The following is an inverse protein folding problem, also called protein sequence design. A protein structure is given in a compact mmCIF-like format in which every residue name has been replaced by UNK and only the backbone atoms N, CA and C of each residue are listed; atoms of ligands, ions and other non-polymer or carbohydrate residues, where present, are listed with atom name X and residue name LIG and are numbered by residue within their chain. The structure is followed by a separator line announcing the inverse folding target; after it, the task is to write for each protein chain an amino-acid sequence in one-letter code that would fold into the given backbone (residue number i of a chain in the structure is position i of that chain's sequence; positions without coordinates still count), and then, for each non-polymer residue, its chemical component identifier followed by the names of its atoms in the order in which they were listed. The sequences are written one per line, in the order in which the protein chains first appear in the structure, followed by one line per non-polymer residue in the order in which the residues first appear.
data_IF_473764912580
#
_entry.id   IF_473764912580
#
_cell.length_a   1.000
_cell.length_b   1.000
_cell.length_c   1.000
_cell.angle_alpha   90.00
_cell.angle_beta   90.00
_cell.angle_gamma   90.00
#
_symmetry.space_group_name_H-M   'P 1'
#
loop_
_entity.id
_entity.type
_entity.pdbx_description
1 polymer ?
#
# COMPACT_ATOMS: atom_id res chain seq x y z
N UNK A 1 -6.96 -5.46 32.76
CA UNK A 1 -8.42 -6.35 32.53
C UNK A 1 -7.80 -7.49 33.01
N UNK A 2 -7.47 -8.10 31.72
CA UNK A 2 -7.36 -9.47 31.59
C UNK A 2 -6.58 -10.00 33.16
N UNK A 3 -5.50 -9.49 34.20
CA UNK A 3 -4.97 -9.74 35.19
C UNK A 3 -5.99 -9.67 36.36
N UNK A 4 -7.24 -9.66 36.14
CA UNK A 4 -8.21 -9.79 37.51
C UNK A 4 -9.34 -11.02 37.04
N UNK A 5 -9.03 -11.94 36.18
CA UNK A 5 -9.72 -12.99 35.49
C UNK A 5 -8.86 -14.14 35.53
N UNK A 6 -9.39 -14.78 36.02
CA UNK A 6 -8.29 -16.42 35.96
C UNK A 6 -8.33 -17.29 34.22
N UNK A 7 -9.61 -17.20 34.02
CA UNK A 7 -10.47 -18.07 32.75
C UNK A 7 -10.49 -16.76 31.74
N UNK A 8 -9.62 -15.62 31.09
CA UNK A 8 -10.06 -14.86 30.10
C UNK A 8 -8.70 -15.26 29.04
N UNK A 9 -9.57 -15.91 27.58
CA UNK A 9 -8.49 -15.73 26.53
C UNK A 9 -8.63 -14.53 25.48
N UNK A 10 -7.89 -13.60 25.53
CA UNK A 10 -8.28 -12.35 24.38
C UNK A 10 -7.21 -12.49 23.51
N UNK A 11 -8.51 -12.62 22.67
CA UNK A 11 -7.88 -12.95 21.11
C UNK A 11 -7.83 -11.94 20.20
N UNK A 12 -6.64 -11.00 19.72
CA UNK A 12 -6.27 -10.19 19.15
C UNK A 12 -5.80 -9.82 17.79
N UNK A 13 -6.16 -9.27 16.40
CA UNK A 13 -5.46 -9.38 15.60
C UNK A 13 -4.50 -7.86 15.41
N UNK A 14 -3.26 -8.31 14.44
CA UNK A 14 -3.00 -7.04 14.29
C UNK A 14 -2.03 -7.06 12.80
N UNK A 15 -1.65 -6.03 11.96
CA UNK A 15 -1.23 -6.60 10.60
C UNK A 15 0.30 -6.57 11.02
N UNK A 16 0.97 -7.36 10.15
CA UNK A 16 2.44 -7.74 9.96
C UNK A 16 3.36 -6.43 10.34
N UNK A 17 2.77 -5.31 9.43
CA UNK A 17 3.35 -4.00 9.67
C UNK A 17 3.29 -3.51 11.07
N UNK A 18 2.18 -4.04 11.65
CA UNK A 18 2.04 -3.09 13.04
C UNK A 18 2.34 -4.00 14.44
N UNK A 19 3.05 -4.58 13.43
CA UNK A 19 3.54 -5.68 14.74
C UNK A 19 4.78 -5.00 15.97
N UNK A 20 5.45 -4.24 15.42
CA UNK A 20 6.13 -3.53 16.60
C UNK A 20 5.10 -2.60 17.67
N UNK A 21 4.62 -2.23 17.34
CA UNK A 21 2.99 -1.62 18.45
C UNK A 21 3.19 -2.11 19.30
N UNK A 22 2.54 -3.66 18.74
CA UNK A 22 1.95 -5.07 19.63
C UNK A 22 3.10 -5.68 20.70
N UNK A 23 4.19 -5.30 20.72
CA UNK A 23 5.68 -6.08 21.20
C UNK A 23 5.27 -5.35 22.68
N UNK A 24 4.73 -4.67 22.84
CA UNK A 24 4.82 -3.85 24.21
C UNK A 24 3.66 -4.77 25.11
N UNK A 25 2.94 -5.08 24.32
CA UNK A 25 1.51 -5.78 24.83
C UNK A 25 2.10 -6.97 25.34
N UNK A 26 2.70 -7.77 24.25
CA UNK A 26 3.65 -9.01 24.35
C UNK A 26 4.13 -9.25 25.50
N UNK A 27 5.22 -8.17 25.41
CA UNK A 27 6.27 -8.03 27.21
C UNK A 27 5.41 -8.15 28.34
N UNK A 28 4.19 -7.54 27.67
CA UNK A 28 3.61 -7.32 29.39
C UNK A 28 2.48 -8.75 29.71
N UNK A 29 1.75 -9.58 28.53
CA UNK A 29 1.44 -10.79 29.07
C UNK A 29 1.81 -12.16 28.61
N UNK A 30 1.47 -12.99 29.00
CA UNK A 30 1.82 -14.83 28.10
C UNK A 30 1.31 -14.34 27.38
N UNK A 31 1.65 -14.24 25.74
CA UNK A 31 1.04 -14.28 24.51
C UNK A 31 1.67 -15.07 23.65
N UNK A 32 0.66 -16.35 23.29
CA UNK A 32 0.67 -16.89 21.90
C UNK A 32 0.57 -15.72 20.88
N UNK A 33 1.68 -15.99 19.81
CA UNK A 33 1.88 -15.21 18.57
C UNK A 33 1.42 -16.58 17.12
N UNK A 34 0.25 -16.27 16.23
CA UNK A 34 0.53 -16.68 15.07
C UNK A 34 0.40 -16.36 13.86
N UNK A 35 1.43 -16.41 13.42
CA UNK A 35 1.20 -15.59 11.73
C UNK A 35 0.24 -16.68 10.99
N UNK A 36 -0.59 -15.52 10.02
CA UNK A 36 -1.89 -16.41 8.92
C UNK A 36 -0.81 -16.16 8.14
N UNK A 37 -0.09 -17.35 7.54
CA UNK A 37 1.03 -17.08 6.23
C UNK A 37 0.02 -16.92 4.64
N UNK A 38 0.43 -16.48 4.09
CA UNK A 38 -0.38 -16.64 2.46
C UNK A 38 -0.01 -18.56 2.03
N UNK A 39 -0.82 -18.51 1.07
CA UNK A 39 -1.13 -19.56 1.07
C UNK A 39 0.09 -20.44 0.48
N UNK A 40 0.29 -21.22 0.62
CA UNK A 40 1.86 -22.30 0.41
C UNK A 40 1.40 -22.52 -1.10
N UNK A 41 2.28 -23.51 -1.91
CA UNK A 41 2.46 -23.62 -3.16
C UNK A 41 1.61 -25.28 -3.33
N UNK A 42 1.59 -25.71 -2.61
CA UNK A 42 0.73 -27.39 -2.35
C UNK A 42 -0.67 -26.46 -1.97
N UNK A 43 -1.09 -25.75 -1.12
CA UNK A 43 -2.77 -25.15 -1.60
C UNK A 43 -2.84 -24.57 -2.21
N UNK A 44 -2.21 -23.70 -2.97
CA UNK A 44 -2.67 -23.11 -3.98
C UNK A 44 -2.81 -24.28 -5.25
N UNK A 45 -2.07 -25.17 -5.14
CA UNK A 45 -2.06 -25.76 -6.24
C UNK A 45 -3.56 -27.27 -6.39
N UNK A 46 -3.76 -27.35 -5.05
CA UNK A 46 -5.17 -27.83 -4.97
C UNK A 46 -6.50 -26.96 -5.11
N UNK A 47 -6.13 -25.61 -4.89
CA UNK A 47 -6.98 -24.85 -5.74
C UNK A 47 -7.39 -24.91 -6.82
N UNK A 48 -5.95 -24.83 -7.63
CA UNK A 48 -6.52 -24.64 -9.22
C UNK A 48 -6.65 -25.83 -9.72
N UNK A 49 -6.63 -27.14 -9.07
CA UNK A 49 -7.18 -28.14 -9.78
C UNK A 49 -8.61 -28.19 -9.64
N UNK A 50 -9.00 -27.57 -8.50
CA UNK A 50 -10.53 -27.32 -8.48
C UNK A 50 -11.79 -26.59 -9.01
N UNK A 51 -10.38 -24.82 -9.60
CA UNK A 51 -11.11 -23.76 -9.93
C UNK A 51 -10.41 -23.72 -11.36
N UNK A 52 -10.74 -24.21 -12.50
CA UNK A 52 -10.02 -23.80 -13.71
C UNK A 52 -9.79 -22.34 -14.00
N UNK A 53 -10.45 -21.02 -13.05
CA UNK A 53 -10.43 -19.83 -13.67
C UNK A 53 -9.03 -19.69 -12.57
N UNK A 54 -8.65 -20.04 -11.84
CA UNK A 54 -7.59 -19.59 -10.67
C UNK A 54 -6.42 -20.71 -11.28
N UNK A 55 -6.12 -21.86 -12.06
CA UNK A 55 -5.56 -22.24 -12.59
C UNK A 55 -5.07 -21.61 -14.04
N UNK A 56 -5.98 -21.18 -14.90
CA UNK A 56 -5.37 -19.54 -15.45
C UNK A 56 -4.60 -18.68 -15.14
N UNK A 57 -5.22 -18.03 -14.10
CA UNK A 57 -4.76 -16.52 -13.69
C UNK A 57 -3.46 -17.47 -12.68
N UNK A 58 -3.14 -18.12 -12.08
CA UNK A 58 -1.62 -18.35 -11.61
C UNK A 58 -0.77 -18.98 -12.51
N UNK A 59 -1.01 -18.89 -13.95
CA UNK A 59 0.07 -18.75 -15.26
C UNK A 59 0.74 -17.81 -15.32
N UNK A 60 0.10 -16.50 -14.79
CA UNK A 60 0.08 -14.71 -14.90
C UNK A 60 1.05 -14.15 -14.07
N UNK A 61 2.28 -14.35 -13.80
CA UNK A 61 2.96 -13.53 -12.71
C UNK A 61 2.38 -12.60 -11.53
N UNK A 62 1.44 -11.86 -12.31
CA UNK A 62 0.72 -10.48 -11.55
C UNK A 62 -0.10 -11.26 -10.73
N UNK A 63 -0.76 -12.12 -10.81
CA UNK A 63 -1.03 -12.73 -10.33
C UNK A 63 -1.22 -13.80 -8.80
N UNK A 64 0.17 -14.52 -9.38
CA UNK A 64 0.61 -15.75 -8.42
C UNK A 64 0.58 -14.97 -6.85
N UNK A 65 1.13 -14.14 -6.66
CA UNK A 65 0.95 -13.28 -4.99
C UNK A 65 -0.25 -13.19 -4.76
N UNK A 66 -1.23 -12.77 -5.53
CA UNK A 66 -2.53 -12.39 -5.26
C UNK A 66 -3.13 -13.76 -4.55
N UNK A 67 -3.20 -14.75 -5.90
CA UNK A 67 -4.11 -15.76 -5.39
C UNK A 67 -3.67 -16.39 -3.89
N UNK A 68 -2.70 -16.36 -3.54
CA UNK A 68 -2.14 -16.74 -2.44
C UNK A 68 -2.83 -16.14 -1.13
N UNK A 69 -3.77 -14.56 -1.38
CA UNK A 69 -4.33 -14.34 -0.28
C UNK A 69 -5.48 -14.79 0.06
N UNK A 70 -5.89 -15.39 0.73
CA UNK A 70 -7.59 -16.13 0.90
C UNK A 70 -8.69 -14.91 0.13
N UNK A 71 -8.47 -13.71 0.22
CA UNK A 71 -9.66 -12.96 0.37
C UNK A 71 -9.77 -12.51 -1.45
N UNK A 72 -8.71 -12.47 -1.95
CA UNK A 72 -8.60 -12.42 -3.37
C UNK A 72 -9.17 -13.81 -4.25
N UNK A 73 -8.46 -14.92 -3.45
CA UNK A 73 -8.96 -15.63 -3.79
C UNK A 73 -10.72 -16.37 -3.67
N UNK A 74 -11.29 -16.20 -2.84
CA UNK A 74 -12.42 -16.04 -2.78
C UNK A 74 -12.91 -15.24 -3.51
N UNK A 75 -12.80 -14.31 -3.36
CA UNK A 75 -13.40 -13.06 -4.79
C UNK A 75 -13.48 -13.98 -6.02
N UNK A 76 -12.06 -14.13 -6.51
CA UNK A 76 -12.16 -14.53 -7.83
C UNK A 76 -12.93 -15.65 -8.09
N UNK A 77 -12.71 -16.60 -7.00
CA UNK A 77 -13.33 -17.88 -7.70
C UNK A 77 -14.96 -17.58 -7.27
N UNK A 78 -15.29 -16.89 -6.50
CA UNK A 78 -17.06 -16.45 -6.31
C UNK A 78 -17.75 -15.74 -7.57
N UNK A 79 -16.57 -14.43 -8.13
CA UNK A 79 -17.01 -13.36 -9.09
C UNK A 79 -16.70 -13.18 -10.47
N UNK A 80 -15.78 -13.95 -10.61
CA UNK A 80 -15.06 -13.96 -11.69
C UNK A 80 -15.40 -15.54 -12.51
N UNK A 81 -16.18 -15.10 -13.80
CA UNK A 81 -16.90 -16.18 -15.09
C UNK A 81 -15.76 -16.59 -15.66
N UNK A 82 -15.37 -15.66 -16.26
CA UNK A 82 -14.46 -15.87 -17.38
C UNK A 82 -12.87 -14.89 -17.10
N UNK A 83 -11.96 -16.22 -16.94
CA UNK A 83 -10.56 -15.82 -16.80
C UNK A 83 -10.29 -14.06 -17.47
N UNK A 84 -10.70 -14.64 -18.78
CA UNK A 84 -9.96 -13.40 -19.92
C UNK A 84 -10.79 -12.07 -19.27
N UNK A 85 -11.78 -12.00 -18.72
CA UNK A 85 -11.68 -10.38 -18.01
C UNK A 85 -10.95 -9.66 -17.07
N UNK A 86 -9.53 -10.40 -16.78
CA UNK A 86 -8.61 -10.39 -15.27
C UNK A 86 -7.74 -10.73 -16.44
N UNK A 87 -7.44 -9.30 -17.72
CA UNK A 87 -6.48 -8.91 -18.42
C UNK A 87 -4.91 -8.54 -17.36
N UNK A 88 -5.17 -7.87 -16.17
CA UNK A 88 -4.65 -7.17 -15.83
C UNK A 88 -5.01 -6.80 -14.22
N UNK A 89 -4.07 -6.73 -13.26
CA UNK A 89 -4.41 -6.78 -11.63
C UNK A 89 -5.46 -5.61 -11.68
N UNK A 90 -5.47 -4.45 -12.57
CA UNK A 90 -6.27 -3.13 -12.52
C UNK A 90 -7.47 -3.42 -12.97
N UNK A 91 -7.82 -4.57 -13.54
CA UNK A 91 -9.33 -5.03 -14.21
C UNK A 91 -9.70 -5.95 -12.70
N UNK A 92 -8.96 -6.72 -12.04
CA UNK A 92 -9.46 -6.84 -10.75
C UNK A 92 -10.09 -6.10 -9.83
N UNK A 93 -8.81 -5.09 -9.61
CA UNK A 93 -9.58 -3.75 -9.10
C UNK A 93 -10.84 -3.29 -9.51
N UNK A 94 -10.68 -3.10 -10.46
CA UNK A 94 -12.23 -1.94 -11.37
C UNK A 94 -12.90 -3.22 -11.21
N UNK A 95 -12.97 -4.18 -11.30
CA UNK A 95 -14.52 -5.45 -10.64
C UNK A 95 -14.74 -5.38 -9.69
N UNK A 96 -13.94 -5.04 -8.69
CA UNK A 96 -14.01 -5.31 -6.86
C UNK A 96 -15.12 -3.98 -6.80
N UNK A 97 -14.33 -2.86 -7.55
CA UNK A 97 -15.13 -1.57 -7.71
C UNK A 97 -16.55 -1.41 -8.38
N UNK A 98 -16.76 -2.50 -9.21
CA UNK A 98 -18.27 -2.44 -9.90
C UNK A 98 -18.84 -2.89 -9.56
N UNK A 99 -18.53 -4.46 -9.57
CA UNK A 99 -19.38 -5.51 -9.36
C UNK A 99 -19.64 -6.09 -7.67
N UNK A 100 -18.45 -5.56 -6.75
CA UNK A 100 -18.36 -6.28 -5.50
C UNK A 100 -19.04 -4.44 -4.63
N UNK A 101 -18.28 -3.91 -4.51
CA UNK A 101 -18.76 -2.11 -4.02
C UNK A 101 -19.83 -1.42 -4.45
N UNK A 102 -19.70 -1.30 -5.91
CA UNK A 102 -21.04 -0.70 -6.16
C UNK A 102 -21.97 -1.47 -6.59
N UNK A 103 -22.38 -2.28 -6.52
CA UNK A 103 -23.73 -3.74 -6.99
C UNK A 103 -23.82 -3.37 -8.46
N UNK A 104 -23.29 -3.02 -9.39
CA UNK A 104 -23.03 -3.40 -10.82
C UNK A 104 -23.69 -4.39 -11.45
N UNK A 105 -24.73 -4.47 -11.85
CA UNK A 105 -25.64 -5.67 -12.76
C UNK A 105 -25.88 -6.22 -11.63
N UNK A 106 -26.19 -6.09 -10.59
CA UNK A 106 -27.38 -7.19 -9.38
C UNK A 106 -28.51 -6.02 -9.72
N UNK A 107 -29.90 -6.61 -9.58
CA UNK A 107 -30.99 -6.28 -9.42
C UNK A 107 -31.19 -5.34 -7.98
N UNK A 108 -31.36 -4.34 -8.01
CA UNK A 108 -31.63 -3.30 -6.97
C UNK A 108 -33.29 -3.12 -6.75
N UNK A 109 -33.70 -2.83 -5.25
CA UNK A 109 -35.02 -2.64 -4.99
C UNK A 109 -35.24 -1.23 -5.55
N UNK A 110 -36.44 -1.05 -6.09
CA UNK A 110 -37.36 0.13 -6.38
C UNK A 110 -36.60 1.11 -5.89
N UNK A 111 -36.54 2.56 -6.16
CA UNK A 111 -36.30 3.53 -6.41
C UNK A 111 -34.45 3.45 -5.58
N UNK A 112 -33.77 2.16 -5.89
CA UNK A 112 -32.50 2.41 -5.38
C UNK A 112 -31.64 2.29 -6.77
N UNK A 113 -30.91 2.96 -7.14
CA UNK A 113 -29.75 2.80 -8.14
C UNK A 113 -28.03 2.72 -7.79
N UNK A 114 -27.21 2.32 -8.95
CA UNK A 114 -25.73 2.24 -7.99
C UNK A 114 -24.78 3.19 -8.08
N UNK A 115 -25.60 4.68 -8.36
CA UNK A 115 -25.01 5.53 -7.77
C UNK A 115 -25.66 6.52 -6.29
N UNK A 116 -26.29 5.62 -5.93
CA UNK A 116 -26.54 5.57 -4.34
C UNK A 116 -25.89 5.07 -3.76
N UNK A 117 -25.61 3.90 -4.04
CA UNK A 117 -24.62 3.16 -3.78
C UNK A 117 -23.31 3.67 -3.58
N UNK A 118 -22.75 3.82 -4.52
CA UNK A 118 -21.59 4.64 -5.22
C UNK A 118 -21.24 5.79 -3.92
N UNK A 119 -22.24 6.65 -3.42
CA UNK A 119 -22.44 7.70 -2.70
C UNK A 119 -22.54 7.47 -1.34
N UNK A 120 -22.87 6.24 -1.31
CA UNK A 120 -23.14 6.56 0.34
C UNK A 120 -21.46 5.44 0.74
N UNK A 121 -20.94 4.70 -0.45
CA UNK A 121 -19.67 4.09 -0.22
C UNK A 121 -18.74 5.14 -0.03
N UNK A 122 -18.78 6.03 -1.22
CA UNK A 122 -17.26 7.26 -0.70
C UNK A 122 -17.48 7.99 0.55
N UNK A 123 -19.32 8.27 0.43
CA UNK A 123 -19.26 9.09 2.54
C UNK A 123 -18.67 8.43 3.13
N UNK A 124 -18.94 7.24 3.43
CA UNK A 124 -18.38 6.51 4.83
C UNK A 124 -16.93 6.45 4.72
N UNK A 125 -16.48 6.43 3.68
CA UNK A 125 -15.08 6.40 3.37
C UNK A 125 -14.33 8.17 3.54
N UNK A 126 -14.86 8.94 3.00
CA UNK A 126 -13.87 9.74 3.21
C UNK A 126 -14.55 10.76 4.40
N UNK A 127 -15.89 10.54 4.91
CA UNK A 127 -16.01 10.97 6.38
C UNK A 127 -15.46 10.60 7.20
N UNK A 128 -14.96 9.66 7.15
CA UNK A 128 -13.82 8.53 8.39
C UNK A 128 -12.95 8.87 8.34
N UNK A 129 -11.96 9.65 6.87
CA UNK A 129 -11.15 9.47 7.09
C UNK A 129 -10.66 10.83 7.20
N UNK A 130 -11.56 12.15 6.61
CA UNK A 130 -11.46 13.72 7.20
C UNK A 130 -11.68 13.53 8.68
N UNK A 131 -12.46 13.12 9.84
CA UNK A 131 -13.18 12.91 10.89
C UNK A 131 -11.85 12.54 11.79
N UNK A 132 -11.40 11.14 11.48
CA UNK A 132 -10.48 10.36 12.30
C UNK A 132 -11.16 9.62 12.79
N UNK A 133 -12.55 9.04 12.21
CA UNK A 133 -13.37 8.20 12.82
C UNK A 133 -13.15 6.30 12.58
N UNK A 134 -13.62 5.20 13.43
CA UNK A 134 -13.07 4.55 13.44
C UNK A 134 -14.71 3.79 12.60
N UNK A 135 -15.42 4.16 12.39
CA UNK A 135 -16.32 4.71 12.06
C UNK A 135 -17.74 5.73 11.56
N UNK A 136 -18.66 5.74 10.86
CA UNK A 136 -19.85 6.78 10.65
C UNK A 136 -21.18 6.42 11.51
N UNK A 137 -21.76 7.35 12.00
CA UNK A 137 -23.34 6.95 12.35
C UNK A 137 -24.44 6.05 11.63
N UNK A 138 -24.82 5.07 12.24
CA UNK A 138 -25.66 4.13 11.05
C UNK A 138 -26.87 4.98 10.50
N UNK A 139 -27.30 6.03 11.23
CA UNK A 139 -28.29 6.88 10.80
C UNK A 139 -28.24 7.70 9.38
N UNK A 140 -26.76 8.06 9.33
CA UNK A 140 -26.27 9.02 8.18
C UNK A 140 -26.24 8.02 6.78
N UNK A 141 -27.01 7.21 7.02
CA UNK A 141 -27.10 6.35 5.86
C UNK A 141 -28.51 5.47 5.71
N UNK A 142 -29.40 6.02 4.40
CA UNK A 142 -30.57 5.66 4.53
C UNK A 142 -30.81 3.84 4.64
N UNK A 143 -31.72 3.58 5.18
CA UNK A 143 -32.02 2.48 5.54
C UNK A 143 -31.98 1.05 4.56
N UNK A 144 -32.37 1.50 3.56
CA UNK A 144 -32.45 0.73 2.43
C UNK A 144 -31.18 -0.09 1.88
N UNK A 145 -30.56 1.06 1.82
CA UNK A 145 -29.08 1.42 1.11
C UNK A 145 -27.97 0.73 2.20
N UNK A 146 -28.58 1.10 3.33
CA UNK A 146 -27.49 0.11 4.61
C UNK A 146 -28.07 -1.13 4.71
N UNK A 147 -28.84 -2.06 4.68
CA UNK A 147 -29.85 -3.33 4.48
C UNK A 147 -28.93 -4.00 3.59
N UNK A 148 -28.93 -3.24 2.38
CA UNK A 148 -28.11 -4.02 0.71
C UNK A 148 -26.98 -3.81 1.31
N UNK A 149 -26.09 -2.72 1.73
CA UNK A 149 -24.49 -3.05 1.84
C UNK A 149 -24.57 -4.06 2.71
N UNK A 150 -25.09 -4.56 3.85
CA UNK A 150 -24.87 -4.84 5.16
C UNK A 150 -25.28 -6.69 4.11
N UNK A 151 -26.60 -6.97 3.86
CA UNK A 151 -26.52 -8.13 3.48
C UNK A 151 -25.75 -8.86 2.04
N UNK A 152 -24.69 -7.54 1.32
CA UNK A 152 -23.61 -7.44 0.56
C UNK A 152 -22.50 -8.00 1.10
N UNK A 153 -22.26 -7.71 2.62
CA UNK A 153 -21.47 -7.72 3.28
C UNK A 153 -19.94 -6.87 2.65
N UNK A 154 -20.41 -5.93 2.50
CA UNK A 154 -19.84 -4.12 2.03
C UNK A 154 -19.46 -3.70 3.50
N UNK A 155 -20.49 -3.67 4.13
CA UNK A 155 -20.04 -2.70 5.56
C UNK A 155 -20.14 -3.95 6.66
N UNK A 156 -19.98 -3.58 8.03
CA UNK A 156 -19.99 -4.04 9.29
C UNK A 156 -20.17 -3.26 10.25
N UNK A 157 -20.39 -3.54 11.31
CA UNK A 157 -20.44 -2.17 12.56
C UNK A 157 -18.90 -2.58 12.74
N UNK A 158 -18.75 -1.43 13.31
CA UNK A 158 -17.39 -1.14 14.49
C UNK A 158 -17.73 -1.33 16.09
N UNK A 159 -19.02 -0.82 16.28
CA UNK A 159 -19.91 -0.73 17.58
C UNK A 159 -21.39 -0.37 17.37
N UNK A 160 -21.94 -1.01 18.42
CA UNK A 160 -23.64 -0.56 18.18
C UNK A 160 -24.12 0.86 17.89
N UNK A 161 -23.65 1.58 17.24
CA UNK A 161 -23.92 2.68 16.06
C UNK A 161 -23.28 2.94 15.21
N UNK A 162 -22.11 2.75 15.20
CA UNK A 162 -21.14 2.86 13.74
C UNK A 162 -20.46 1.86 12.91
N UNK A 163 -20.68 2.12 11.44
CA UNK A 163 -20.24 1.25 10.35
C UNK A 163 -19.12 1.39 9.70
N UNK A 164 -18.62 0.73 8.85
CA UNK A 164 -17.18 0.87 8.17
C UNK A 164 -17.24 0.39 6.61
N UNK A 165 -16.88 0.43 6.03
CA UNK A 165 -16.37 -0.71 4.75
C UNK A 165 -15.87 -2.02 5.96
N UNK A 166 -16.08 -3.22 5.64
CA UNK A 166 -16.43 -4.50 5.81
C UNK A 166 -14.28 -5.03 5.91
N UNK A 167 -13.83 -4.79 4.68
CA UNK A 167 -12.18 -4.41 4.51
C UNK A 167 -11.70 -3.52 3.95
N UNK A 168 -10.18 -3.15 4.50
CA UNK A 168 -10.00 -2.28 4.07
C UNK A 168 -9.26 -1.99 2.85
N UNK A 169 -8.98 -3.36 2.06
CA UNK A 169 -9.07 -2.98 0.75
C UNK A 169 -10.09 -2.31 0.02
N UNK A 170 -11.18 -2.56 0.64
CA UNK A 170 -12.39 -1.72 -0.19
C UNK A 170 -12.49 -0.03 0.06
N UNK A 171 -11.69 0.36 1.32
CA UNK A 171 -11.66 1.52 1.19
C UNK A 171 -10.17 2.21 0.48
N UNK A 172 -9.11 1.19 -0.04
CA UNK A 172 -8.31 1.48 -0.62
C UNK A 172 -8.67 1.54 -1.74
N UNK A 173 -9.54 1.05 -2.69
CA UNK A 173 -10.33 1.20 -3.98
C UNK A 173 -11.24 2.44 -4.09
N UNK A 174 -12.07 2.46 -3.24
CA UNK A 174 -12.58 3.70 -2.96
C UNK A 174 -11.93 4.78 -2.77
N UNK A 175 -10.85 5.14 -2.22
CA UNK A 175 -9.69 5.97 -2.38
C UNK A 175 -9.12 6.13 -4.13
N UNK A 176 -8.72 4.85 -4.49
CA UNK A 176 -8.12 5.02 -6.22
C UNK A 176 -9.34 5.78 -6.76
N UNK A 177 -10.22 5.22 -6.45
CA UNK A 177 -11.18 5.91 -7.45
C UNK A 177 -11.92 7.70 -7.68
N UNK A 178 -11.61 8.12 -5.84
CA UNK A 178 -11.62 8.94 -6.12
C UNK A 178 -10.63 10.04 -6.26
N UNK A 179 -9.28 9.45 -6.23
CA UNK A 179 -7.86 10.09 -6.67
C UNK A 179 -8.33 10.24 -8.39
N UNK A 180 -8.33 9.04 -9.17
CA UNK A 180 -8.77 8.81 -10.27
C UNK A 180 -9.56 10.04 -10.75
N UNK A 181 -10.70 9.49 -10.42
CA UNK A 181 -11.88 10.94 -10.85
C UNK A 181 -11.78 12.43 -10.57
N UNK A 182 -10.46 12.60 -9.44
CA UNK A 182 -10.09 13.67 -9.01
C UNK A 182 -9.17 14.61 -10.20
N UNK A 183 -8.17 13.21 -10.27
CA UNK A 183 -7.32 13.71 -11.49
C UNK A 183 -7.34 14.15 -12.83
N UNK A 184 -8.84 13.08 -13.21
CA UNK A 184 -9.30 13.36 -14.57
C UNK A 184 -9.65 15.18 -14.28
N UNK A 185 -10.80 14.72 -13.24
CA UNK A 185 -11.17 16.37 -13.46
C UNK A 185 -10.83 17.49 -13.59
N UNK A 186 -9.41 17.34 -12.94
CA UNK A 186 -8.51 18.67 -12.76
C UNK A 186 -8.11 18.53 -13.98
N UNK A 187 -7.78 18.42 -15.15
CA UNK A 187 -7.23 18.53 -16.03
C UNK A 187 -5.81 18.54 -16.29
N UNK A 188 -4.60 18.28 -15.51
CA UNK A 188 -3.51 18.63 -15.90
C UNK A 188 -3.17 20.50 -14.49
N UNK A 189 -4.37 20.69 -13.46
CA UNK A 189 -4.46 21.96 -13.00
C UNK A 189 -3.86 20.86 -11.88
N UNK A 190 -3.04 20.77 -11.06
CA UNK A 190 -2.09 19.82 -9.98
C UNK A 190 -2.66 20.30 -8.34
N UNK A 191 -2.60 22.07 -8.47
CA UNK A 191 -2.82 22.39 -7.50
C UNK A 191 -3.93 22.75 -6.98
N UNK A 192 -5.19 22.53 -7.84
CA UNK A 192 -6.58 22.26 -7.69
C UNK A 192 -6.91 20.67 -6.97
N UNK A 193 -6.36 19.56 -8.03
CA UNK A 193 -5.67 18.35 -7.64
C UNK A 193 -5.43 18.06 -6.32
N UNK A 194 -3.98 18.49 -5.66
CA UNK A 194 -3.88 18.67 -4.61
C UNK A 194 -4.70 19.41 -3.38
N UNK A 195 -5.83 20.54 -3.67
CA UNK A 195 -6.40 21.07 -2.76
C UNK A 195 -7.66 20.02 -2.52
N UNK A 196 -8.20 19.83 -3.58
CA UNK A 196 -9.21 18.77 -3.37
C UNK A 196 -8.69 17.18 -2.31
N UNK A 197 -7.75 17.00 -2.57
CA UNK A 197 -6.81 15.69 -2.21
C UNK A 197 -6.61 16.23 -0.36
N UNK A 198 -6.08 17.27 -0.35
CA UNK A 198 -5.94 17.67 1.45
C UNK A 198 -7.01 18.24 1.74
N UNK A 199 -8.05 18.19 1.43
CA UNK A 199 -8.97 17.96 2.27
C UNK A 199 -10.06 16.58 2.84
N UNK A 200 -9.27 15.87 2.32
CA UNK A 200 -9.62 14.50 2.82
C UNK A 200 -8.58 13.93 4.00
N UNK A 201 -8.05 15.03 4.46
CA UNK A 201 -7.38 14.80 5.36
C UNK A 201 -5.95 14.00 5.63
N UNK A 202 -5.52 13.54 6.70
CA UNK A 202 -3.79 13.07 6.92
C UNK A 202 -4.12 11.33 6.80
N UNK A 203 -5.48 10.75 6.81
CA UNK A 203 -6.01 9.44 6.83
C UNK A 203 -5.90 9.40 5.19
N UNK A 204 -5.70 10.04 4.49
CA UNK A 204 -5.51 9.43 2.52
C UNK A 204 -4.07 9.05 2.23
N UNK A 205 -3.37 9.60 3.02
CA UNK A 205 -1.70 9.82 2.59
C UNK A 205 -1.12 8.57 2.39
N UNK A 206 -1.46 7.74 3.26
CA UNK A 206 -1.17 5.74 2.71
C UNK A 206 -1.91 5.04 1.77
N UNK A 207 -3.45 5.57 1.23
CA UNK A 207 -4.10 5.45 0.12
C UNK A 207 -3.41 6.06 -1.02
N UNK A 208 -3.22 7.50 -1.03
CA UNK A 208 -2.67 8.32 -1.66
C UNK A 208 -0.91 7.84 -2.29
N UNK A 209 -0.12 7.01 -1.51
CA UNK A 209 0.51 6.31 -1.83
C UNK A 209 0.71 4.95 -2.67
N UNK A 210 -0.44 4.16 -2.31
CA UNK A 210 -0.75 2.89 -3.04
C UNK A 210 -1.21 3.29 -4.36
N UNK A 211 -1.74 4.58 -4.69
CA UNK A 211 -2.34 5.60 -5.64
C UNK A 211 -1.30 5.73 -6.49
N UNK A 212 -0.35 5.93 -6.29
CA UNK A 212 1.06 6.72 -6.71
C UNK A 212 1.65 5.00 -7.15
N UNK A 213 2.12 4.18 -6.42
CA UNK A 213 1.92 2.64 -6.75
C UNK A 213 1.22 2.19 -7.91
N UNK A 214 0.14 2.46 -7.86
CA UNK A 214 -0.20 1.93 -8.85
C UNK A 214 -0.52 2.71 -10.25
N UNK A 215 -0.15 4.13 -10.44
CA UNK A 215 -0.01 4.92 -11.78
C UNK A 215 1.37 3.64 -11.87
N UNK A 216 2.57 3.51 -11.29
CA UNK A 216 3.89 3.24 -11.45
C UNK A 216 3.67 1.53 -12.51
N UNK A 217 2.97 0.82 -11.85
CA UNK A 217 2.41 -0.68 -12.30
C UNK A 217 1.98 -0.38 -13.74
N UNK A 218 0.88 0.65 -13.60
CA UNK A 218 0.08 0.67 -14.90
C UNK A 218 0.45 1.07 -15.88
N UNK A 219 1.58 1.80 -16.43
CA UNK A 219 2.64 2.26 -17.41
C UNK A 219 2.17 3.71 -18.23
N UNK A 220 0.68 3.81 -17.91
CA UNK A 220 -0.12 4.73 -18.52
C UNK A 220 -0.32 5.86 -17.98
N UNK A 221 0.24 6.72 -18.42
CA UNK A 221 1.02 8.09 -17.41
C UNK A 221 2.28 8.19 -16.71
N UNK A 222 3.19 7.73 -16.56
CA UNK A 222 4.11 7.35 -15.68
C UNK A 222 4.84 8.83 -15.75
N UNK A 223 5.13 8.79 -17.19
CA UNK A 223 6.55 9.79 -16.85
C UNK A 223 6.49 10.94 -16.16
N UNK A 224 5.50 12.25 -17.12
CA UNK A 224 5.12 13.24 -16.81
C UNK A 224 4.95 13.29 -15.64
N UNK A 225 3.50 12.74 -15.03
CA UNK A 225 2.78 13.14 -14.07
C UNK A 225 3.48 13.06 -13.05
N UNK A 226 4.04 11.89 -12.42
CA UNK A 226 4.62 11.89 -10.98
C UNK A 226 6.15 13.07 -11.05
N UNK A 227 6.91 13.25 -12.61
CA UNK A 227 8.19 13.88 -12.08
C UNK A 227 7.70 15.04 -12.01
N UNK A 228 6.54 15.50 -13.36
CA UNK A 228 6.03 16.97 -13.01
C UNK A 228 5.81 17.60 -11.74
N UNK A 229 5.06 16.75 -10.67
CA UNK A 229 4.61 17.21 -9.49
C UNK A 229 6.28 17.35 -8.68
N UNK A 230 6.76 16.43 -8.46
CA UNK A 230 7.95 16.54 -7.70
C UNK A 230 9.05 18.07 -8.14
N UNK A 231 9.00 18.32 -9.42
CA UNK A 231 9.80 19.47 -9.88
C UNK A 231 8.85 21.15 -9.53
N UNK A 232 7.21 21.26 -9.66
CA UNK A 232 6.75 22.10 -9.45
C UNK A 232 6.60 22.76 -8.03
N UNK A 233 7.13 23.63 -7.54
CA UNK A 233 6.77 24.98 -6.68
C UNK A 233 5.86 24.46 -6.06
N UNK A 234 5.13 25.00 -6.74
CA UNK A 234 3.28 25.60 -6.43
C UNK A 234 2.69 23.97 -5.52
N UNK A 235 3.26 22.59 -5.67
CA UNK A 235 2.94 21.97 -4.95
C UNK A 235 3.40 21.90 -3.62
N UNK A 236 2.20 21.90 -2.81
CA UNK A 236 2.43 21.75 -1.40
C UNK A 236 3.39 20.51 -1.09
N UNK A 237 4.53 20.91 -0.22
CA UNK A 237 6.07 19.84 0.24
C UNK A 237 5.23 18.57 0.78
N UNK A 238 4.21 18.87 1.59
CA UNK A 238 3.38 17.29 2.16
C UNK A 238 3.45 16.53 0.59
N UNK A 239 2.42 16.87 -0.18
CA UNK A 239 2.56 15.94 -1.36
C UNK A 239 2.97 15.34 -2.21
N UNK A 240 4.56 16.06 -2.08
CA UNK A 240 5.75 16.04 -2.93
C UNK A 240 6.42 14.59 -1.63
N UNK A 241 6.37 14.76 -0.86
CA UNK A 241 7.12 13.52 0.05
C UNK A 241 6.12 12.91 0.16
N UNK A 242 4.79 12.25 0.03
CA UNK A 242 3.85 11.22 0.05
C UNK A 242 4.04 10.83 -1.27
N UNK A 243 4.25 11.58 -2.33
CA UNK A 243 4.71 11.02 -3.66
C UNK A 243 6.13 10.17 -4.45
N UNK A 244 7.26 10.86 -3.05
CA UNK A 244 8.41 9.91 -3.17
C UNK A 244 7.95 8.61 -2.53
N UNK A 245 7.45 9.35 -1.02
CA UNK A 245 7.16 7.67 -0.45
C UNK A 245 6.48 6.32 -1.41
N UNK A 246 5.76 6.89 -1.91
CA UNK A 246 4.96 6.02 -2.79
C UNK A 246 5.73 5.60 -3.59
N UNK A 247 6.60 6.19 -4.56
CA UNK A 247 7.54 5.96 -5.30
C UNK A 247 8.54 4.85 -5.26
N UNK A 248 8.93 5.47 -3.88
CA UNK A 248 10.05 4.41 -3.30
C UNK A 248 9.79 3.24 -2.51
N UNK A 249 8.90 2.51 -2.48
CA UNK A 249 7.70 1.86 -1.30
C UNK A 249 7.31 0.83 -2.83
N UNK A 250 7.36 0.85 -4.38
CA UNK A 250 6.86 0.76 -5.07
C UNK A 250 7.95 -0.19 -5.60
N UNK A 251 7.15 -1.65 -5.76
CA UNK A 251 8.16 -2.69 -6.84
C UNK A 251 8.58 -2.48 -8.39
N UNK A 252 7.72 -1.56 -8.78
CA UNK A 252 7.63 -0.76 -9.72
C UNK A 252 8.48 0.35 -9.99
N UNK A 253 9.56 0.86 -9.16
CA UNK A 253 9.34 2.58 -9.45
C UNK A 253 10.91 2.27 -10.36
N UNK A 254 11.77 1.36 -10.74
CA UNK A 254 12.60 1.01 -11.38
C UNK A 254 13.10 1.66 -12.64
N UNK A 255 11.53 2.10 -13.78
CA UNK A 255 11.65 2.38 -14.88
C UNK A 255 11.51 4.09 -14.34
N UNK A 256 10.73 4.37 -13.63
CA UNK A 256 10.68 5.56 -13.30
C UNK A 256 12.51 6.28 -13.18
N UNK A 257 12.92 5.61 -12.01
CA UNK A 257 14.73 6.13 -12.01
C UNK A 257 15.37 5.96 -13.00
N UNK A 258 15.25 4.77 -13.97
CA UNK A 258 15.92 5.13 -15.42
C UNK A 258 15.46 5.93 -16.35
N UNK A 259 14.17 6.53 -16.33
CA UNK A 259 13.65 7.53 -17.40
C UNK A 259 14.42 8.86 -16.81
N UNK A 260 14.01 9.09 -15.44
CA UNK A 260 14.09 10.38 -14.68
C UNK A 260 15.51 10.72 -13.93
N UNK A 261 15.79 10.10 -13.60
CA UNK A 261 16.70 9.51 -12.67
C UNK A 261 18.03 10.41 -12.94
N UNK A 262 18.74 10.89 -14.01
CA UNK A 262 18.92 11.61 -14.59
C UNK A 262 18.77 12.91 -14.33
N UNK A 263 17.58 13.22 -14.64
CA UNK A 263 16.88 14.72 -14.64
C UNK A 263 16.71 15.45 -12.86
N UNK A 264 17.23 14.61 -12.21
CA UNK A 264 16.91 14.62 -10.47
C UNK A 264 17.96 16.58 -10.52
N UNK A 265 17.36 17.17 -9.78
CA UNK A 265 18.56 18.16 -8.95
C UNK A 265 18.87 17.62 -7.74
N UNK A 266 20.18 18.45 -7.43
CA UNK A 266 20.78 17.93 -5.34
C UNK A 266 19.57 17.88 -4.95
N UNK A 267 18.56 19.16 -5.04
CA UNK A 267 17.46 18.70 -3.35
C UNK A 267 17.08 17.95 -3.72
N UNK A 268 15.89 17.31 -5.03
CA UNK A 268 15.26 16.22 -5.25
C UNK A 268 15.80 14.64 -4.48
N UNK A 269 16.83 14.78 -5.55
CA UNK A 269 18.03 13.38 -4.85
C UNK A 269 17.90 13.78 -3.07
N UNK A 270 18.64 14.15 -2.62
CA UNK A 270 18.42 14.23 -1.30
C UNK A 270 17.06 13.91 -0.71
N UNK A 271 16.38 14.85 -1.06
CA UNK A 271 14.71 14.34 -0.57
C UNK A 271 13.75 12.67 -0.71
N UNK A 272 14.87 12.44 -2.04
CA UNK A 272 14.30 10.93 -2.25
C UNK A 272 15.07 10.38 -1.43
N UNK A 273 16.57 9.99 -1.36
CA UNK A 273 17.56 9.38 -0.22
C UNK A 273 17.12 9.79 1.11
N UNK A 274 16.79 11.05 1.66
CA UNK A 274 16.08 10.94 3.00
C UNK A 274 15.06 10.62 3.49
N UNK A 275 14.01 10.27 2.55
CA UNK A 275 12.37 9.56 2.69
C UNK A 275 12.20 8.15 2.52
N UNK A 276 13.55 7.87 1.83
CA UNK A 276 13.54 6.09 1.33
C UNK A 276 14.18 5.76 3.33
N UNK A 277 15.36 6.56 3.82
CA UNK A 277 15.83 6.32 4.66
C UNK A 277 14.68 5.95 6.35
N UNK A 278 13.31 6.87 5.92
CA UNK A 278 12.94 7.32 6.81
C UNK A 278 11.53 6.10 6.65
N UNK A 279 11.49 6.01 5.46
CA UNK A 279 10.01 5.74 4.80
C UNK A 279 10.12 4.13 4.62
N UNK A 280 11.26 3.35 3.80
CA UNK A 280 11.05 2.14 2.90
C UNK A 280 11.71 1.00 3.07
N UNK A 281 11.11 1.11 4.90
CA UNK A 281 11.52 -0.60 5.26
C UNK A 281 10.44 -0.35 6.50
N UNK A 282 10.40 -2.12 6.53
CA UNK A 282 9.47 -2.60 8.00
C UNK A 282 10.13 -2.54 8.77
N UNK A 283 10.23 -2.83 9.80
CA UNK A 283 10.84 -3.65 11.23
C UNK A 283 10.69 -4.89 11.47
N UNK A 284 11.44 -6.06 10.90
CA UNK A 284 11.22 -6.68 11.05
C UNK A 284 11.85 -7.15 12.71
N UNK A 285 11.29 -7.97 13.55
CA UNK A 285 11.60 -8.71 14.78
C UNK A 285 12.41 -9.73 14.64
N UNK A 286 13.58 -10.24 15.12
CA UNK A 286 14.56 -11.39 14.69
C UNK A 286 14.96 -11.72 16.23
N UNK A 287 14.53 -12.89 16.06
CA UNK A 287 14.52 -13.87 18.08
C UNK A 287 16.46 -13.89 17.75
N UNK A 288 17.20 -13.40 18.40
CA UNK A 288 18.66 -14.22 18.86
C UNK A 288 18.68 -15.20 19.81
N UNK A 289 19.54 -16.15 19.17
CA UNK A 289 19.73 -17.64 20.21
C UNK A 289 20.07 -16.63 22.31
N UNK A 290 19.98 -15.56 22.26
CA UNK A 290 20.18 -15.54 23.97
C UNK A 290 18.91 -14.52 24.68
N UNK A 291 17.66 -14.25 23.89
CA UNK A 291 16.73 -13.71 24.86
C UNK A 291 16.62 -12.30 23.85
N UNK A 292 17.93 -11.72 23.30
CA UNK A 292 18.05 -10.56 22.67
C UNK A 292 16.71 -10.70 21.67
N UNK A 293 16.40 -9.43 21.32
CA UNK A 293 15.42 -8.96 20.49
C UNK A 293 15.86 -8.26 19.87
N UNK A 294 16.23 -8.15 18.39
CA UNK A 294 17.00 -7.23 17.12
C UNK A 294 15.78 -6.68 16.37
N UNK A 295 15.62 -5.50 16.43
CA UNK A 295 15.14 -5.15 15.01
C UNK A 295 15.69 -5.26 14.01
N UNK A 296 15.28 -5.82 12.80
CA UNK A 296 16.21 -5.76 11.25
C UNK A 296 15.51 -5.05 10.26
N UNK A 297 16.06 -4.05 9.75
CA UNK A 297 14.90 -3.78 8.96
C UNK A 297 14.85 -3.85 7.42
N UNK A 298 14.08 -4.65 7.30
CA UNK A 298 13.53 -5.50 5.88
C UNK A 298 13.21 -3.79 4.78
N UNK A 299 13.83 -3.74 3.81
CA UNK A 299 13.54 -3.04 2.63
C UNK A 299 12.32 -3.13 2.33
N UNK A 300 11.39 -2.12 1.45
CA UNK A 300 10.03 -2.23 1.28
C UNK A 300 10.72 -1.58 0.02
N UNK A 301 9.83 -1.85 -1.24
CA UNK A 301 10.04 -2.06 -2.16
C UNK A 301 11.24 -2.06 -2.84
N UNK A 302 11.55 -1.11 -4.64
CA UNK A 302 13.04 -1.59 -5.25
C UNK A 302 13.69 0.40 -5.30
N UNK A 303 12.61 0.84 -4.38
CA UNK A 303 13.20 2.22 -4.35
C UNK A 303 15.06 2.72 -3.83
N UNK A 304 15.28 1.74 -2.46
CA UNK A 304 16.54 1.65 -1.90
C UNK A 304 17.62 1.54 -2.96
N UNK A 305 17.24 0.17 -3.71
CA UNK A 305 18.08 -0.21 -4.71
C UNK A 305 18.32 0.70 -5.98
N UNK A 306 17.25 1.25 -6.10
CA UNK A 306 17.52 2.00 -7.71
C UNK A 306 18.36 3.46 -7.33
N UNK A 307 17.93 3.75 -5.94
CA UNK A 307 18.87 5.07 -5.58
C UNK A 307 20.16 4.64 -5.29
N UNK A 308 20.63 3.55 -4.82
CA UNK A 308 22.14 3.24 -4.52
C UNK A 308 22.95 3.12 -5.89
N UNK A 309 21.98 2.32 -6.77
CA UNK A 309 22.61 2.40 -8.42
C UNK A 309 22.92 3.83 -8.99
N UNK A 310 21.70 4.57 -8.95
CA UNK A 310 21.76 5.78 -9.58
C UNK A 310 23.01 7.19 -8.40
N UNK A 311 23.01 6.77 -7.16
CA UNK A 311 24.03 7.48 -6.50
C UNK A 311 25.70 7.20 -6.54
N UNK A 312 25.48 5.72 -7.41
CA UNK A 312 26.73 5.56 -7.71
C UNK A 312 27.04 5.84 -9.26
N UNK A 313 25.83 5.27 -10.01
CA UNK A 313 26.66 5.66 -11.76
C UNK A 313 26.59 7.07 -11.64
N UNK A 314 25.92 8.11 -11.00
CA UNK A 314 26.22 9.53 -10.84
C UNK A 314 27.52 10.51 -10.30
N UNK A 315 28.46 9.14 -9.31
CA UNK A 315 29.29 9.32 -8.41
C UNK A 315 28.38 10.86 -7.46
N UNK A 316 27.83 10.53 -6.92
CA UNK A 316 26.33 11.37 -6.21
C UNK A 316 27.18 11.41 -4.75
N UNK A 317 28.28 10.38 -4.41
CA UNK A 317 28.58 9.89 -2.72
C UNK A 317 29.85 10.62 -3.12
N UNK A 318 30.19 11.24 -4.28
CA UNK A 318 31.44 12.21 -3.73
C UNK A 318 31.06 13.82 -3.13
N UNK A 319 29.67 13.66 -3.01
CA UNK A 319 29.47 14.86 -2.54
C UNK A 319 29.01 14.84 -1.15
N UNK A 320 29.82 16.16 -0.28
CA UNK A 320 30.04 15.74 1.07
C UNK A 320 28.30 16.23 1.84
N UNK A 321 27.09 17.12 1.09
CA UNK A 321 26.19 17.20 1.69
C UNK A 321 25.25 16.41 1.36
N UNK A 322 25.71 15.26 0.88
CA UNK A 322 24.59 14.03 0.71
C UNK A 322 25.49 12.61 1.31
N UNK A 323 26.64 12.85 1.97
CA UNK A 323 27.37 11.88 2.40
C UNK A 323 26.46 11.31 3.50
N UNK A 324 25.99 11.66 4.38
CA UNK A 324 25.73 11.45 6.25
C UNK A 324 24.01 10.23 5.54
N UNK A 325 23.40 10.87 4.33
CA UNK A 325 22.19 10.15 3.89
C UNK A 325 22.50 9.09 3.08
N UNK A 326 23.80 9.17 2.35
CA UNK A 326 24.04 8.07 1.64
C UNK A 326 24.85 7.16 2.53
N UNK A 327 25.45 6.77 3.38
CA UNK A 327 25.92 6.57 4.54
C UNK A 327 24.91 5.46 4.80
N UNK A 328 24.24 6.39 5.44
CA UNK A 328 22.72 5.50 6.02
C UNK A 328 22.16 4.73 5.23
N UNK A 329 22.11 5.29 3.54
CA UNK A 329 21.45 4.58 2.70
C UNK A 329 22.39 2.84 2.64
N UNK A 330 23.04 3.00 2.57
CA UNK A 330 24.45 1.82 2.17
C UNK A 330 24.32 0.93 3.72
N UNK A 331 24.64 1.78 4.78
CA UNK A 331 24.25 0.71 6.30
C UNK A 331 22.94 -0.24 6.19
N UNK A 332 22.26 0.84 6.16
CA UNK A 332 20.83 -0.08 6.38
C UNK A 332 20.59 -1.02 4.92
N UNK A 333 21.11 -0.71 3.97
CA UNK A 333 21.01 -1.95 2.52
C UNK A 333 21.75 -3.04 2.77
N UNK A 334 22.98 -2.98 3.62
CA UNK A 334 24.20 -3.68 3.88
C UNK A 334 23.83 -4.93 5.21
N UNK A 335 22.28 -5.01 5.68
CA UNK A 335 21.90 -5.71 6.40
C UNK A 335 20.63 -6.35 5.72
N UNK A 336 20.45 -6.16 4.49
CA UNK A 336 19.67 -6.94 3.69
C UNK A 336 19.53 -8.23 3.28
N UNK A 337 18.66 -8.66 2.87
CA UNK A 337 18.09 -10.19 2.61
C UNK A 337 19.02 -10.49 0.84
N UNK A 338 19.12 -8.86 0.22
CA UNK A 338 19.54 -9.00 -0.95
C UNK A 338 20.85 -8.37 -1.46
N UNK A 339 21.49 -8.54 -0.16
CA UNK A 339 22.85 -8.10 -0.59
C UNK A 339 23.81 -8.22 -1.65
N UNK A 340 24.26 -9.23 -1.92
CA UNK A 340 24.28 -9.67 -3.31
C UNK A 340 24.64 -9.44 -4.86
N UNK A 341 23.18 -8.53 -4.88
CA UNK A 341 23.23 -7.83 -6.08
C UNK A 341 23.93 -6.73 -6.15
N UNK A 342 24.17 -5.73 -7.74
CA UNK A 342 24.49 -4.98 -8.67
C UNK A 342 24.61 -4.12 -7.26
N UNK A 343 23.47 -3.59 -6.60
CA UNK A 343 23.24 -2.45 -5.76
C UNK A 343 24.38 -2.67 -4.51
N UNK A 344 24.63 -3.71 -4.13
CA UNK A 344 25.40 -4.68 -3.05
C UNK A 344 26.81 -3.88 -3.19
N UNK A 345 26.74 -4.87 -4.55
CA UNK A 345 28.47 -4.44 -5.25
C UNK A 345 28.83 -2.70 -4.77
N UNK A 346 28.10 -2.02 -5.43
CA UNK A 346 27.67 -0.23 -5.03
C UNK A 346 27.98 -0.07 -3.73
N UNK A 347 27.12 -0.77 -3.18
CA UNK A 347 27.06 0.02 -1.27
C UNK A 347 28.46 -0.55 -0.88
N UNK A 348 29.30 -1.77 -1.34
CA UNK A 348 30.53 -1.89 -0.53
C UNK A 348 31.65 -0.63 -1.63
N UNK A 349 31.43 -0.76 -2.72
CA UNK A 349 32.24 0.52 -3.27
C UNK A 349 32.06 2.10 -2.66
N UNK A 350 30.88 2.37 -2.34
CA UNK A 350 30.62 3.64 -1.49
C UNK A 350 31.17 3.72 0.01
N UNK A 351 30.87 2.72 0.68
CA UNK A 351 31.29 2.53 1.72
C UNK A 351 33.01 2.31 1.90
N UNK A 352 33.78 1.41 0.94
CA UNK A 352 34.69 1.80 1.11
C UNK A 352 35.52 3.50 1.03
N UNK A 353 34.66 3.74 -0.42
CA UNK A 353 35.46 5.30 -0.89
C UNK A 353 35.11 6.16 0.83
N UNK A 354 33.96 5.86 1.39
CA UNK A 354 33.78 6.96 3.11
C UNK A 354 35.01 6.25 3.84
N UNK A 355 35.43 5.16 3.85
CA UNK A 355 36.25 4.48 5.04
C UNK A 355 37.81 4.71 5.01
N UNK A 356 38.05 4.54 3.58
CA UNK A 356 39.35 5.43 2.92
C UNK A 356 39.73 6.91 2.82
N UNK A 357 39.11 7.70 3.34
CA UNK A 357 39.26 9.04 3.35
C UNK A 357 39.51 9.35 5.03
#
# INVERSE_FOLDING_TARGET
LASNFSNVIILSTCRTSDKAAFLKIENMFNVESFTVDLLDDHSLALVCEKYGVVKKLAKQNEYSQLLRTPFYLNLIVSKVKNPDELSDINNLRNLIWHKVICLDGIDLPSGINNNDIKKAVIMIVTKRAVEFLSGIYIDEIGTEIRKLLFSHGIITFCDEHRIRLKYDIFEDICFENIFDKNYVECKGDYIHFYSKLSSLGKCSFRRYQIWVENKLFTKRNRDDFLYSILNKDSIPSIWKNQTIIGIVKSEFCSEFFAENGSRFSLELHKEFIKLTNLYAFQANIVQMQYNNVYLKQKPIGKGRENLINMVYKKDSYKNENLKPYIEKLCVDYSSSEHFNDEAGEYTCKILEYYFEE
#
